data_IF_495514096421
#
_entry.id   IF_495514096421
#
_cell.length_a   1.000
_cell.length_b   1.000
_cell.length_c   1.000
_cell.angle_alpha   90.00
_cell.angle_beta   90.00
_cell.angle_gamma   90.00
#
_symmetry.space_group_name_H-M   'P 1'
#
loop_
_entity.id
_entity.type
_entity.pdbx_description
1 polymer ?
#
# COMPACT_ATOMS: atom_id res chain seq x y z
N UNK A 1 6.83 7.12 0.01
CA UNK A 1 5.83 7.11 -0.72
C UNK A 1 6.24 7.28 -2.24
N UNK A 2 5.50 6.56 -3.20
CA UNK A 2 5.95 5.99 -4.60
C UNK A 2 4.34 6.06 -5.15
N UNK A 3 5.10 6.94 -6.25
CA UNK A 3 3.49 7.62 -7.07
C UNK A 3 3.82 7.48 -8.82
N UNK A 4 3.04 7.56 -9.57
CA UNK A 4 3.17 7.39 -10.68
C UNK A 4 1.86 6.50 -11.64
N UNK A 5 1.86 7.17 -12.99
CA UNK A 5 0.82 6.64 -13.60
C UNK A 5 0.24 4.95 -13.73
N UNK A 6 -0.28 4.22 -13.76
CA UNK A 6 -0.80 2.92 -13.67
C UNK A 6 0.49 2.54 -14.63
N UNK A 7 1.05 1.14 -14.56
CA UNK A 7 1.32 0.64 -15.05
C UNK A 7 3.19 0.87 -15.37
N UNK A 8 3.54 2.04 -14.75
CA UNK A 8 4.74 2.43 -14.09
C UNK A 8 5.67 1.77 -13.71
N UNK A 9 5.36 0.08 -12.90
CA UNK A 9 6.20 -0.76 -12.36
C UNK A 9 6.35 -0.34 -10.57
N UNK A 10 5.12 0.55 -10.21
CA UNK A 10 5.44 0.61 -8.67
C UNK A 10 4.64 -0.72 -7.88
N UNK A 11 3.37 -1.65 -8.22
CA UNK A 11 3.81 -2.93 -7.88
C UNK A 11 4.91 -3.75 -7.73
N UNK A 12 5.56 -3.88 -8.86
CA UNK A 12 6.64 -4.62 -9.22
C UNK A 12 7.94 -4.33 -8.35
N UNK A 13 8.24 -3.17 -8.22
CA UNK A 13 9.10 -2.23 -7.32
C UNK A 13 8.85 -2.53 -5.79
N UNK A 14 7.71 -2.50 -4.97
CA UNK A 14 7.36 -2.86 -4.37
C UNK A 14 7.08 -4.41 -3.56
N UNK A 15 7.13 -4.90 -4.65
CA UNK A 15 6.72 -6.67 -4.48
C UNK A 15 8.58 -6.93 -4.68
N UNK A 16 9.67 -6.13 -5.53
CA UNK A 16 11.29 -6.31 -5.25
C UNK A 16 11.74 -6.25 -3.64
N UNK A 17 11.41 -4.96 -3.37
CA UNK A 17 11.42 -4.53 -1.72
C UNK A 17 11.17 -5.66 -0.56
N UNK A 18 9.93 -6.33 -0.81
CA UNK A 18 8.85 -6.98 -0.28
C UNK A 18 10.01 -8.74 -0.01
N UNK A 19 10.43 -8.86 -1.55
CA UNK A 19 10.76 -10.29 -1.17
C UNK A 19 12.19 -9.92 -0.68
N UNK A 20 12.90 -8.93 -1.09
CA UNK A 20 14.50 -8.13 0.02
C UNK A 20 14.32 -8.61 1.36
N UNK A 21 13.24 -7.84 2.05
CA UNK A 21 12.60 -8.32 3.30
C UNK A 21 12.43 -9.03 4.15
N UNK A 22 12.44 -10.06 2.70
CA UNK A 22 11.57 -11.56 3.45
C UNK A 22 10.17 -12.00 3.75
N UNK A 23 9.35 -10.97 2.70
CA UNK A 23 7.97 -11.71 2.90
C UNK A 23 7.42 -12.01 1.25
N UNK A 24 6.39 -13.00 1.58
CA UNK A 24 5.53 -13.36 0.25
C UNK A 24 5.39 -12.34 -0.66
N UNK A 25 5.51 -12.92 -1.94
CA UNK A 25 4.82 -11.48 -2.92
C UNK A 25 3.32 -11.50 -3.22
N UNK A 26 2.56 -12.52 -2.64
CA UNK A 26 1.57 -12.46 -2.25
C UNK A 26 0.85 -11.36 -1.74
N UNK A 27 1.62 -11.04 -0.19
CA UNK A 27 1.48 -10.38 0.51
C UNK A 27 1.26 -11.06 2.10
N UNK A 28 1.43 -10.28 3.18
CA UNK A 28 1.47 -10.87 4.34
C UNK A 28 2.68 -10.82 5.22
N UNK A 29 2.94 -11.23 6.06
CA UNK A 29 4.05 -11.50 7.05
C UNK A 29 5.01 -12.81 7.00
N UNK A 30 6.21 -12.98 6.68
CA UNK A 30 7.00 -14.04 6.84
C UNK A 30 6.50 -14.82 7.15
N UNK A 31 6.33 -16.19 6.20
CA UNK A 31 5.83 -17.34 6.08
C UNK A 31 3.88 -17.12 6.02
N UNK A 32 3.85 -16.41 5.85
CA UNK A 32 2.00 -16.61 5.03
C UNK A 32 2.02 -17.03 3.78
N UNK A 33 1.40 -18.04 3.61
CA UNK A 33 0.99 -18.37 2.07
C UNK A 33 -0.84 -18.24 1.75
N UNK A 34 -0.95 -17.30 1.14
CA UNK A 34 -2.06 -17.27 0.81
C UNK A 34 -3.03 -18.80 0.42
N UNK A 35 -3.84 -19.04 0.23
CA UNK A 35 -4.20 -20.26 -0.34
C UNK A 35 -4.32 -20.56 -1.74
N UNK A 36 -4.85 -18.98 -1.92
CA UNK A 36 -5.74 -18.72 -3.72
C UNK A 36 -4.57 -18.10 -4.53
N UNK A 37 -3.64 -18.07 -4.39
CA UNK A 37 -2.51 -17.12 -5.47
C UNK A 37 -1.88 -17.94 -5.82
N UNK A 38 -1.63 -19.57 -6.18
CA UNK A 38 -0.90 -20.47 -6.61
C UNK A 38 -0.71 -20.19 -7.70
N UNK A 39 -2.03 -19.36 -8.96
CA UNK A 39 -1.72 -19.13 -10.07
C UNK A 39 -1.87 -18.01 -10.84
N UNK A 40 -1.00 -17.30 -9.78
CA UNK A 40 -0.43 -15.38 -10.38
C UNK A 40 0.94 -15.82 -9.90
N UNK A 41 1.19 -16.44 -11.14
CA UNK A 41 3.04 -16.66 -11.16
C UNK A 41 3.58 -14.97 -11.84
N UNK A 42 3.29 -14.27 -11.10
CA UNK A 42 4.44 -13.17 -11.14
C UNK A 42 5.85 -13.40 -11.12
N UNK A 43 6.37 -13.56 -12.14
CA UNK A 43 7.95 -13.91 -12.32
C UNK A 43 8.72 -12.91 -11.73
N UNK A 44 7.89 -11.37 -12.27
CA UNK A 44 8.92 -10.01 -12.98
C UNK A 44 9.55 -9.50 -11.45
N UNK A 45 8.52 -9.99 -10.16
CA UNK A 45 9.34 -8.88 -8.98
C UNK A 45 10.07 -9.57 -8.26
N UNK A 46 10.37 -11.47 -8.31
CA UNK A 46 11.60 -12.41 -7.91
C UNK A 46 12.55 -11.79 -8.81
N UNK A 47 12.77 -11.77 -10.25
CA UNK A 47 13.46 -11.61 -11.20
C UNK A 47 14.48 -10.08 -10.80
N UNK A 48 13.59 -8.99 -10.63
CA UNK A 48 13.98 -7.55 -10.07
C UNK A 48 14.75 -8.14 -8.45
N UNK A 49 13.96 -8.58 -7.72
CA UNK A 49 15.02 -8.68 -6.76
C UNK A 49 16.33 -9.39 -6.48
N UNK A 50 16.56 -9.82 -7.22
CA UNK A 50 18.06 -10.90 -7.50
C UNK A 50 19.00 -9.64 -8.12
N UNK A 51 18.55 -8.29 -8.74
CA UNK A 51 19.07 -7.15 -8.97
C UNK A 51 19.07 -6.23 -8.15
N UNK A 52 19.10 -6.34 -6.89
CA UNK A 52 18.67 -5.07 -5.69
C UNK A 52 19.53 -5.43 -4.73
N UNK A 53 20.19 -4.96 -4.48
CA UNK A 53 21.24 -4.82 -3.26
C UNK A 53 20.63 -3.85 -1.89
N UNK A 54 19.49 -4.91 -1.36
CA UNK A 54 19.31 -4.08 0.12
C UNK A 54 20.36 -3.53 1.38
N UNK A 55 20.42 -2.04 1.51
CA UNK A 55 21.49 -2.06 2.48
C UNK A 55 20.53 -1.23 3.85
N UNK A 56 20.20 -2.15 5.11
CA UNK A 56 20.02 -1.38 6.14
C UNK A 56 20.33 -2.03 7.21
N UNK A 57 20.84 -1.46 8.24
CA UNK A 57 21.38 -1.95 9.46
C UNK A 57 19.93 -1.56 10.77
N UNK A 58 19.74 -2.18 11.76
CA UNK A 58 19.74 -3.92 11.70
C UNK A 58 19.01 -4.32 10.61
N UNK A 59 18.74 -5.07 9.95
CA UNK A 59 17.96 -5.90 9.05
C UNK A 59 16.61 -6.97 10.01
N UNK A 60 16.00 -5.64 9.71
CA UNK A 60 14.65 -5.66 10.05
C UNK A 60 13.67 -6.58 9.75
N UNK A 61 13.68 -8.17 9.88
CA UNK A 61 12.65 -8.61 8.95
C UNK A 61 10.79 -9.11 9.62
N UNK A 62 10.93 -8.23 10.64
CA UNK A 62 9.49 -7.83 11.23
C UNK A 62 8.69 -6.96 10.49
N UNK A 63 7.57 -7.35 10.42
CA UNK A 63 6.63 -6.35 9.66
C UNK A 63 5.72 -7.18 8.41
N UNK A 64 5.18 -6.37 7.44
CA UNK A 64 3.69 -6.76 7.52
C UNK A 64 3.96 -6.22 5.44
N UNK A 65 3.84 -6.86 4.38
CA UNK A 65 3.48 -6.30 3.23
C UNK A 65 1.85 -6.59 3.23
N UNK A 66 1.31 -5.14 2.69
CA UNK A 66 -0.19 -5.38 2.17
C UNK A 66 -0.30 -4.98 1.50
N UNK A 67 -1.52 -5.93 0.48
CA UNK A 67 -1.68 -5.23 -1.17
C UNK A 67 -3.20 -5.15 -0.55
N UNK A 68 -3.72 -4.30 -1.05
CA UNK A 68 -5.06 -4.53 -1.22
C UNK A 68 -5.75 -5.19 -1.59
N UNK A 69 -5.25 -6.27 -3.03
CA UNK A 69 -6.09 -7.33 -3.74
C UNK A 69 -5.80 -8.75 -2.68
N UNK A 70 -4.81 -8.45 -2.12
CA UNK A 70 -4.73 -9.51 -1.29
C UNK A 70 -4.82 -9.74 0.14
N UNK A 71 -5.29 -8.02 0.63
CA UNK A 71 -5.71 -8.20 1.82
C UNK A 71 -7.17 -9.16 2.49
N UNK A 72 -7.93 -9.50 2.02
CA UNK A 72 -9.16 -10.00 2.15
C UNK A 72 -8.89 -11.82 1.82
N UNK A 73 -8.10 -12.07 1.09
CA UNK A 73 -7.36 -13.22 1.15
C UNK A 73 -6.33 -13.90 2.63
N UNK A 74 -6.28 -12.50 2.89
CA UNK A 74 -5.23 -12.79 4.17
C UNK A 74 -6.41 -12.77 5.25
N UNK A 75 -7.18 -11.77 5.82
CA UNK A 75 -7.96 -11.83 6.30
C UNK A 75 -8.85 -12.73 6.74
N UNK A 76 -9.47 -13.80 5.31
CA UNK A 76 -10.19 -14.94 5.57
C UNK A 76 -9.40 -15.64 5.85
N UNK A 77 -8.23 -16.32 5.79
CA UNK A 77 -7.29 -16.68 6.51
C UNK A 77 -7.09 -16.89 7.48
N UNK A 78 -6.85 -15.70 7.94
CA UNK A 78 -6.49 -15.31 9.68
C UNK A 78 -8.25 -15.51 10.36
N UNK A 79 -9.59 -15.70 9.92
CA UNK A 79 -10.69 -15.45 10.52
C UNK A 79 -10.81 -17.33 10.72
N UNK A 80 -10.85 -17.91 9.70
CA UNK A 80 -10.68 -19.46 9.33
C UNK A 80 -9.65 -19.73 10.37
N UNK A 81 -8.63 -19.08 10.83
CA UNK A 81 -7.02 -19.96 11.60
C UNK A 81 -7.80 -19.97 12.64
N UNK A 82 -8.41 -19.05 13.02
CA UNK A 82 -8.87 -18.68 14.94
C UNK A 82 -9.90 -19.31 14.81
N UNK A 83 -10.87 -19.58 14.19
CA UNK A 83 -11.66 -20.50 14.24
C UNK A 83 -10.95 -21.91 14.67
N UNK A 84 -9.74 -22.53 14.05
CA UNK A 84 -9.20 -23.37 14.64
C UNK A 84 -8.75 -23.06 16.11
N UNK A 85 -8.67 -22.11 16.64
CA UNK A 85 -7.84 -22.03 17.86
C UNK A 85 -9.00 -21.57 19.64
N UNK A 86 -9.71 -22.61 20.09
CA UNK A 86 -10.58 -22.02 20.93
C UNK A 86 -10.03 -21.13 22.02
N UNK A 87 -8.93 -21.01 22.15
CA UNK A 87 -8.28 -19.98 23.07
C UNK A 87 -8.09 -18.67 22.69
N UNK A 88 -8.01 -18.75 21.71
CA UNK A 88 -8.25 -16.96 20.58
C UNK A 88 -9.28 -16.20 20.98
N UNK A 89 -9.33 -15.42 21.13
CA UNK A 89 -10.87 -14.74 20.69
C UNK A 89 -11.01 -14.43 18.95
N UNK A 90 -12.51 -15.12 18.12
CA UNK A 90 -12.01 -15.08 17.07
C UNK A 90 -11.97 -13.50 16.96
N UNK A 91 -10.84 -13.33 15.76
CA UNK A 91 -10.91 -12.08 14.96
C UNK A 91 -12.19 -12.27 13.96
N UNK A 92 -12.92 -10.92 13.98
CA UNK A 92 -14.19 -10.70 13.29
C UNK A 92 -13.79 -9.74 11.99
N UNK A 93 -12.92 -10.16 11.40
CA UNK A 93 -12.76 -8.49 10.00
C UNK A 93 -13.35 -8.87 9.07
N UNK A 94 -13.97 -9.88 9.05
CA UNK A 94 -15.20 -9.91 7.73
C UNK A 94 -16.69 -9.46 8.22
N UNK A 95 -16.67 -9.30 9.35
CA UNK A 95 -18.10 -9.10 9.75
C UNK A 95 -18.41 -7.08 9.31
N UNK A 96 -16.96 -6.45 9.59
CA UNK A 96 -17.42 -4.83 9.42
C UNK A 96 -17.02 -4.75 7.60
N UNK A 97 -17.44 -3.64 7.33
CA UNK A 97 -17.37 -2.85 5.93
C UNK A 97 -15.89 -3.33 5.65
N UNK A 98 -15.38 -3.15 4.43
CA UNK A 98 -14.24 -3.69 3.44
C UNK A 98 -13.23 -2.86 4.02
N UNK A 99 -13.36 -1.69 4.31
CA UNK A 99 -12.23 -0.37 4.85
C UNK A 99 -12.25 -0.35 6.29
N UNK A 100 -12.77 -0.87 7.26
CA UNK A 100 -13.15 -1.17 8.59
C UNK A 100 -12.43 -2.25 9.51
N UNK A 101 -12.25 -3.24 8.87
CA UNK A 101 -11.38 -4.90 8.47
C UNK A 101 -10.15 -3.84 9.19
N UNK A 102 -9.82 -3.57 7.70
CA UNK A 102 -8.60 -3.30 6.77
C UNK A 102 -7.71 -2.29 8.11
N UNK A 103 -8.31 -1.29 8.55
CA UNK A 103 -8.14 -0.31 9.88
C UNK A 103 -7.66 -1.18 10.77
N UNK A 104 -8.35 -1.88 11.06
CA UNK A 104 -8.24 -2.84 12.37
C UNK A 104 -7.27 -3.61 12.03
N UNK A 105 -6.95 -4.51 10.80
CA UNK A 105 -6.06 -4.81 10.73
C UNK A 105 -4.69 -4.89 10.67
N UNK A 106 -4.36 -3.23 10.33
CA UNK A 106 -3.64 -2.85 9.94
C UNK A 106 -2.79 -2.07 11.78
N UNK A 107 -3.85 -1.81 12.22
CA UNK A 107 -3.86 -1.25 13.46
C UNK A 107 -2.91 -2.10 14.71
N UNK A 108 -3.61 -3.58 14.55
CA UNK A 108 -3.25 -4.31 15.11
C UNK A 108 -1.84 -5.14 15.19
N UNK A 109 -1.35 -5.36 13.31
CA UNK A 109 -0.15 -5.49 13.21
C UNK A 109 1.09 -4.38 13.00
N UNK A 110 0.77 -3.12 13.03
CA UNK A 110 1.74 -2.12 13.20
C UNK A 110 2.48 -1.92 14.20
N UNK A 111 1.91 -2.30 15.56
CA UNK A 111 2.41 -2.49 16.88
C UNK A 111 3.81 -2.44 17.10
N UNK A 112 4.45 -3.70 16.71
CA UNK A 112 5.82 -3.94 16.49
C UNK A 112 6.67 -3.00 15.59
N UNK A 113 8.10 -3.05 16.13
CA UNK A 113 9.31 -2.52 14.98
C UNK A 113 9.12 -3.20 14.46
N UNK A 114 9.01 -2.76 12.59
CA UNK A 114 9.25 -3.27 11.48
C UNK A 114 9.12 -2.26 10.20
N UNK A 115 8.94 -3.41 9.40
CA UNK A 115 8.89 -2.54 8.03
C UNK A 115 8.04 -3.11 7.26
N UNK A 116 6.97 -1.94 7.01
CA UNK A 116 5.74 -2.22 6.30
C UNK A 116 5.75 -1.50 4.84
N UNK A 117 4.78 -2.05 3.99
CA UNK A 117 5.17 -2.11 2.62
C UNK A 117 3.39 -2.14 2.52
N UNK A 118 2.99 -0.89 1.60
CA UNK A 118 1.42 -0.67 1.44
C UNK A 118 0.98 -0.85 -0.11
N UNK A 119 0.80 -1.30 -1.07
CA UNK A 119 -0.29 -1.33 -2.51
C UNK A 119 -0.84 -1.02 -2.58
N UNK A 120 -1.09 0.16 -3.06
CA UNK A 120 -3.02 1.04 -3.08
C UNK A 120 -3.65 0.56 -2.49
N UNK A 121 -3.34 0.98 -0.74
CA UNK A 121 -4.35 0.75 0.51
C UNK A 121 -5.71 1.99 0.28
N UNK A 122 -5.82 2.63 -0.57
CA UNK A 122 -7.04 3.45 -0.89
C UNK A 122 -7.68 2.55 -1.67
N UNK A 123 -7.61 1.61 -2.90
CA UNK A 123 -8.34 0.49 -3.59
C UNK A 123 -9.39 -0.21 -2.34
N UNK A 124 -8.83 0.10 -1.21
CA UNK A 124 -10.31 -0.80 0.23
C UNK A 124 -10.91 0.47 1.02
N UNK A 125 -10.70 1.62 0.94
CA UNK A 125 -10.69 2.58 1.71
C UNK A 125 -11.29 3.98 0.71
N UNK A 126 -12.75 4.44 1.57
CA UNK A 126 -13.43 5.85 1.73
C UNK A 126 -12.32 6.89 1.87
N UNK A 127 -12.26 8.12 1.68
CA UNK A 127 -11.96 9.22 1.82
C UNK A 127 -11.71 9.55 3.09
N UNK A 128 -12.73 9.16 4.31
CA UNK A 128 -12.65 9.56 5.54
C UNK A 128 -11.46 8.47 6.38
N UNK A 129 -11.98 7.35 5.41
CA UNK A 129 -10.69 5.91 6.12
C UNK A 129 -9.44 6.15 5.61
N UNK A 130 -9.57 6.54 4.46
CA UNK A 130 -7.43 7.08 4.10
C UNK A 130 -7.15 8.08 5.52
N UNK A 131 -8.27 8.80 5.38
CA UNK A 131 -7.73 9.96 6.78
C UNK A 131 -7.24 9.34 8.19
N UNK A 132 -7.83 8.24 8.58
CA UNK A 132 -7.51 7.58 9.58
C UNK A 132 -6.05 6.45 9.32
N UNK A 133 -6.00 6.04 7.92
CA UNK A 133 -4.68 5.58 8.03
C UNK A 133 -3.99 6.76 7.64
N UNK A 134 -3.75 8.08 7.23
CA UNK A 134 -2.64 8.61 7.44
C UNK A 134 -2.50 9.36 9.16
N UNK A 135 -3.57 9.42 10.22
CA UNK A 135 -3.31 9.31 11.60
C UNK A 135 -2.45 8.30 11.70
N UNK A 136 -2.22 6.75 11.39
CA UNK A 136 -1.51 5.78 12.26
C UNK A 136 -0.74 5.71 11.27
N UNK A 137 0.02 6.20 10.45
CA UNK A 137 1.31 6.51 9.33
C UNK A 137 1.78 7.12 10.41
N UNK A 138 1.52 8.57 11.05
CA UNK A 138 1.81 9.77 11.15
C UNK A 138 2.84 9.32 12.56
N UNK A 139 1.91 8.20 13.31
CA UNK A 139 1.81 7.76 15.10
C UNK A 139 2.97 6.48 14.96
N UNK A 140 3.19 6.06 13.49
CA UNK A 140 4.34 4.95 13.33
C UNK A 140 5.56 6.21 13.40
N UNK A 141 5.55 7.20 12.36
CA UNK A 141 6.29 7.87 11.71
C UNK A 141 7.17 8.30 13.00
N UNK A 142 6.34 9.14 13.99
CA UNK A 142 6.56 9.48 15.72
C UNK A 142 6.99 8.37 16.54
N UNK A 143 6.64 7.50 16.27
CA UNK A 143 7.44 6.28 17.46
C UNK A 143 8.56 5.67 17.02
N UNK A 144 8.83 5.96 15.80
CA UNK A 144 10.68 5.76 15.37
C UNK A 144 10.68 4.26 14.99
N UNK A 145 10.08 3.54 15.36
CA UNK A 145 10.17 1.85 15.02
C UNK A 145 9.33 1.24 13.97
N UNK A 146 8.84 2.15 13.13
CA UNK A 146 7.93 1.75 11.70
C UNK A 146 9.01 2.67 10.68
N UNK A 147 9.43 1.58 9.46
CA UNK A 147 9.56 2.19 8.21
C UNK A 147 8.31 1.79 7.57
N UNK A 148 8.06 2.83 6.89
CA UNK A 148 6.21 2.73 5.75
C UNK A 148 6.98 2.78 4.39
N UNK A 149 6.86 2.25 3.57
CA UNK A 149 6.97 2.15 2.33
C UNK A 149 6.04 2.05 1.17
N UNK A 150 5.27 2.99 0.49
CA UNK A 150 3.56 2.90 0.22
C UNK A 150 3.73 3.38 -1.63
N UNK A 151 2.85 2.85 -2.19
CA UNK A 151 2.87 3.12 -3.55
C UNK A 151 0.98 3.40 -3.44
N UNK A 152 0.62 5.10 -3.68
CA UNK A 152 -0.62 5.07 -4.01
C UNK A 152 -0.56 6.35 -5.33
N UNK A 153 -2.38 5.93 -5.12
CA UNK A 153 -2.52 6.77 -6.43
C UNK A 153 -4.00 7.78 -5.82
N UNK A 154 -3.74 8.24 -4.31
CA UNK A 154 -4.61 8.96 -3.43
C UNK A 154 -3.78 10.58 -2.92
N UNK A 155 -4.55 11.60 -3.51
CA UNK A 155 -3.45 12.38 -3.53
C UNK A 155 -3.70 12.61 -1.86
N UNK A 156 -4.58 11.85 -0.75
CA UNK A 156 -4.95 12.16 0.26
C UNK A 156 -3.38 11.68 1.08
N UNK A 157 -3.30 10.21 0.50
CA UNK A 157 -2.49 9.76 1.49
C UNK A 157 -0.83 9.83 0.89
N UNK A 158 -0.84 10.56 -0.51
CA UNK A 158 0.35 11.45 -0.92
C UNK A 158 0.79 12.74 -0.35
N UNK A 159 -0.23 13.35 0.19
CA UNK A 159 -0.27 14.39 1.41
C UNK A 159 0.54 14.06 2.90
N UNK A 160 1.20 12.81 3.16
CA UNK A 160 1.17 12.34 4.36
C UNK A 160 2.16 13.21 4.96
N UNK A 161 2.14 13.33 6.10
CA UNK A 161 3.35 14.39 6.65
C UNK A 161 4.82 13.70 7.21
N UNK A 162 5.53 14.78 6.36
CA UNK A 162 7.40 13.85 6.95
C UNK A 162 7.66 13.00 5.72
N UNK A 163 6.25 12.34 4.48
CA UNK A 163 7.01 11.19 3.63
C UNK A 163 7.77 12.41 2.95
N UNK A 164 8.34 10.87 2.53
CA UNK A 164 9.71 11.37 0.62
C UNK A 164 9.05 10.96 -0.42
N UNK A 165 8.42 11.49 -1.14
CA UNK A 165 7.82 10.98 -2.53
C UNK A 165 9.26 10.84 -3.26
N UNK A 166 8.56 9.87 -4.37
CA UNK A 166 9.25 9.27 -5.55
C UNK A 166 8.05 9.26 -6.67
N UNK A 167 8.40 9.76 -7.45
CA UNK A 167 7.62 9.57 -8.79
C UNK A 167 8.68 8.30 -9.21
N UNK A 168 7.94 7.64 -9.95
CA UNK A 168 8.25 6.37 -10.84
C UNK A 168 8.45 6.56 -12.33
N UNK A 169 9.52 7.14 -12.55
CA UNK A 169 9.51 7.47 -14.28
C UNK A 169 10.49 6.20 -15.29
N UNK A 170 10.60 5.99 -16.61
CA UNK A 170 10.75 5.83 -17.50
C UNK A 170 12.79 5.78 -17.34
N UNK A 171 12.70 6.59 -16.40
CA UNK A 171 14.29 7.19 -16.14
C UNK A 171 14.77 6.31 -14.72
N UNK A 172 13.74 5.95 -13.51
CA UNK A 172 13.97 5.64 -12.62
C UNK A 172 13.26 6.65 -11.64
N UNK A 173 14.11 6.39 -10.55
CA UNK A 173 13.05 7.23 -9.44
C UNK A 173 13.64 8.37 -9.11
N UNK A 174 12.56 9.70 -9.40
CA UNK A 174 12.83 11.01 -9.13
C UNK A 174 12.38 11.35 -7.83
N UNK A 175 12.32 12.47 -7.31
CA UNK A 175 12.22 12.88 -5.58
C UNK A 175 11.32 13.44 -6.47
N UNK A 176 10.08 13.74 -5.68
CA UNK A 176 8.79 14.66 -6.19
C UNK A 176 7.90 15.54 -5.31
N UNK A 177 7.92 16.77 -5.28
CA UNK A 177 6.59 17.42 -4.40
C UNK A 177 5.17 16.93 -4.23
N UNK A 178 4.55 17.04 -3.37
CA UNK A 178 3.07 16.31 -3.49
C UNK A 178 2.11 17.88 -4.32
N UNK A 179 2.64 18.73 -3.94
CA UNK A 179 1.58 19.59 -5.27
C UNK A 179 2.29 19.70 -6.86
N UNK A 180 3.30 18.56 -6.58
CA UNK A 180 3.39 18.54 -8.25
C UNK A 180 3.40 17.33 -8.96
N UNK A 181 2.70 16.43 -8.72
CA UNK A 181 1.95 15.03 -8.86
C UNK A 181 0.81 15.80 -9.68
N UNK A 182 0.67 14.92 -10.56
CA UNK A 182 -0.45 14.79 -11.61
C UNK A 182 -1.49 14.69 -11.00
N UNK A 183 -1.87 13.76 -9.86
CA UNK A 183 -3.08 13.07 -9.31
C UNK A 183 -3.33 14.52 -8.52
N UNK A 184 -2.63 15.19 -7.43
CA UNK A 184 -2.85 16.44 -7.11
C UNK A 184 -3.73 17.59 -7.45
N UNK A 185 -2.66 17.86 -8.77
CA UNK A 185 -3.13 18.52 -9.99
C UNK A 185 -4.84 18.52 -10.78
N UNK A 186 -4.79 17.16 -10.72
CA UNK A 186 -5.75 16.97 -11.81
C UNK A 186 -7.37 16.89 -10.68
N UNK A 187 -6.91 16.78 -9.32
CA UNK A 187 -8.11 16.50 -8.47
C UNK A 187 -8.14 18.12 -7.43
N UNK A 188 -7.19 19.15 -8.03
CA UNK A 188 -6.88 20.61 -7.50
C UNK A 188 -8.37 21.14 -8.75
N UNK A 189 -7.70 21.07 -10.20
CA UNK A 189 -8.43 21.53 -11.03
C UNK A 189 -10.04 21.81 -10.97
N UNK A 190 -10.41 20.01 -10.84
CA UNK A 190 -11.46 19.32 -10.79
C UNK A 190 -12.01 20.49 -9.85
N UNK A 191 -11.94 20.54 -8.62
CA UNK A 191 -12.26 20.82 -7.56
C UNK A 191 -12.78 22.11 -7.35
N UNK A 192 -11.40 23.25 -8.55
CA UNK A 192 -11.65 24.40 -8.88
C UNK A 192 -12.95 25.12 -8.85
N UNK A 193 -12.90 24.26 -10.83
CA UNK A 193 -13.49 24.21 -11.56
C UNK A 193 -14.45 22.93 -12.39
N UNK A 194 -15.22 22.44 -11.33
CA UNK A 194 -15.95 20.97 -11.83
C UNK A 194 -16.25 21.25 -13.32
N UNK A 195 -17.56 22.48 -13.95
CA UNK A 195 -17.90 22.28 -15.18
C UNK A 195 -16.93 22.31 -16.25
N UNK A 196 -15.95 23.76 -16.18
CA UNK A 196 -14.92 23.90 -16.90
C UNK A 196 -13.99 22.85 -17.44
N UNK A 197 -13.73 22.12 -15.95
CA UNK A 197 -12.59 20.41 -16.31
C UNK A 197 -13.30 19.53 -17.24
N UNK A 198 -14.82 19.27 -16.51
CA UNK A 198 -15.69 18.37 -17.69
C UNK A 198 -15.69 18.13 -18.60
N UNK A 199 -16.38 19.74 -19.36
CA UNK A 199 -16.05 20.16 -20.40
C UNK A 199 -14.76 19.80 -21.76
N UNK A 200 -14.06 20.12 -20.84
CA UNK A 200 -12.41 20.32 -21.39
C UNK A 200 -12.19 18.55 -21.90
N UNK A 201 -12.48 17.62 -20.38
CA UNK A 201 -12.31 16.20 -20.63
C UNK A 201 -12.87 15.26 -21.13
N UNK A 202 -14.07 15.78 -21.65
CA UNK A 202 -15.28 14.90 -22.42
C UNK A 202 -15.33 15.35 -24.20
N UNK A 203 -15.00 16.58 -24.00
CA UNK A 203 -14.32 17.17 -25.27
C UNK A 203 -13.05 16.51 -26.47
N UNK A 204 -12.40 16.05 -25.57
CA UNK A 204 -11.03 15.17 -26.25
C UNK A 204 -11.17 14.11 -26.40
N UNK A 205 -12.11 13.21 -25.54
CA UNK A 205 -12.63 12.10 -25.83
C UNK A 205 -13.34 12.24 -27.06
N UNK A 206 -14.09 12.88 -27.67
CA UNK A 206 -14.67 12.82 -28.86
C UNK A 206 -14.41 12.77 -30.50
N UNK A 207 -12.86 13.56 -30.67
CA UNK A 207 -12.06 13.65 -31.24
C UNK A 207 -11.10 13.03 -31.64
#
# INVERSE_FOLDING_TARGET
IIVGENGTGKSTLLEAIGALAGYDEAGGGKGYRPVDHSSAIDKSGAALANTFRGHWLPKVTAGWFFRAESFYSVARYLDQAALEDPFRPPPDFLSWSHGEGFIRFFEERCRRQGIYILDEPESALSPSRQIELLKMLQRMDQSGTAQVIMATHSPLLMACPGARLFRVSRFGLEPADFRDTDHFRMLRDFSNDPDGFLDEALYEDEA
#
